data_IF_797137042379
#
_entry.id   IF_797137042379
#
_cell.length_a   1.000
_cell.length_b   1.000
_cell.length_c   1.000
_cell.angle_alpha   90.00
_cell.angle_beta   90.00
_cell.angle_gamma   90.00
#
_symmetry.space_group_name_H-M   'P 1'
#
loop_
_entity.id
_entity.type
_entity.pdbx_description
1 polymer ?
#
# COMPACT_ATOMS: atom_id res chain seq x y z
N UNK A 1 -33.43 4.05 12.49
CA UNK A 1 -32.32 5.01 11.68
C UNK A 1 -32.81 5.92 10.82
N UNK A 2 -32.63 7.12 11.34
CA UNK A 2 -33.28 8.46 10.67
C UNK A 2 -33.11 8.49 9.03
N UNK A 3 -33.80 8.83 8.49
CA UNK A 3 -33.72 9.82 7.00
C UNK A 3 -32.71 10.36 6.39
N UNK A 4 -31.11 10.15 6.42
CA UNK A 4 -30.36 10.72 6.05
C UNK A 4 -29.84 10.22 4.15
N UNK A 5 -29.80 11.33 3.57
CA UNK A 5 -29.60 11.39 2.33
C UNK A 5 -28.26 11.30 2.04
N UNK A 6 -26.63 10.62 1.96
CA UNK A 6 -25.41 10.86 1.67
C UNK A 6 -25.73 11.57 -0.25
N UNK A 7 -24.56 12.38 0.02
CA UNK A 7 -24.35 12.80 -1.03
C UNK A 7 -22.40 13.33 -1.28
N UNK A 8 -21.82 11.78 -0.59
CA UNK A 8 -20.53 12.42 -0.91
C UNK A 8 -19.75 11.66 -1.99
N UNK A 9 -18.62 11.64 -2.27
CA UNK A 9 -17.90 11.33 -3.81
C UNK A 9 -16.70 12.26 -3.62
N UNK A 10 -15.82 12.18 -4.91
CA UNK A 10 -14.63 12.59 -5.14
C UNK A 10 -14.79 13.59 -6.47
N UNK A 11 -14.16 14.67 -6.59
CA UNK A 11 -13.93 15.90 -7.93
C UNK A 11 -12.57 14.65 -8.58
N UNK A 12 -13.01 14.94 -9.89
CA UNK A 12 -12.11 14.41 -10.86
C UNK A 12 -11.75 16.17 -11.82
N UNK A 13 -10.55 16.49 -11.61
CA UNK A 13 -10.03 17.60 -12.78
C UNK A 13 -9.36 16.83 -14.16
N UNK A 14 -9.75 17.00 -15.62
CA UNK A 14 -8.76 16.64 -16.57
C UNK A 14 -8.30 17.50 -17.07
N UNK A 15 -7.30 17.24 -17.24
CA UNK A 15 -6.42 18.18 -18.89
C UNK A 15 -7.59 17.16 -20.28
N UNK A 16 -7.20 18.58 -21.26
CA UNK A 16 -7.68 18.12 -22.32
C UNK A 16 -6.60 17.51 -23.48
N UNK A 17 -5.21 17.43 -22.84
CA UNK A 17 -3.96 16.79 -23.50
C UNK A 17 -3.36 15.31 -22.88
N UNK A 18 -2.79 14.47 -23.56
CA UNK A 18 -2.35 13.43 -22.50
C UNK A 18 -0.62 13.85 -22.06
N UNK A 19 -0.84 13.80 -20.98
CA UNK A 19 1.37 13.78 -20.24
C UNK A 19 1.75 13.11 -20.80
N UNK A 20 3.48 13.08 -20.61
CA UNK A 20 4.22 12.56 -21.05
C UNK A 20 3.92 10.94 -20.64
N UNK A 21 3.87 10.61 -19.74
CA UNK A 21 3.50 9.49 -18.79
C UNK A 21 2.20 9.19 -18.04
N UNK A 22 1.54 7.52 -17.81
CA UNK A 22 0.81 7.25 -17.54
C UNK A 22 0.72 7.22 -16.19
N UNK A 23 -0.07 7.44 -15.03
CA UNK A 23 0.28 7.21 -13.83
C UNK A 23 -0.80 5.56 -13.19
N UNK A 24 0.07 4.74 -12.72
CA UNK A 24 -0.84 3.70 -12.25
C UNK A 24 -0.51 3.81 -10.70
N UNK A 25 -1.43 2.47 -10.22
CA UNK A 25 -1.31 2.35 -8.95
C UNK A 25 -0.88 1.16 -8.65
N UNK A 26 0.15 0.39 -7.61
CA UNK A 26 0.24 -1.02 -8.04
C UNK A 26 -0.38 -1.47 -6.08
N UNK A 27 -1.38 -2.10 -5.66
CA UNK A 27 -1.21 -2.72 -4.22
C UNK A 27 -0.45 -3.60 -4.01
N UNK A 28 0.38 -3.51 -2.73
CA UNK A 28 1.58 -4.41 -2.23
C UNK A 28 0.65 -4.58 -0.80
N UNK A 29 0.78 -5.74 -0.05
CA UNK A 29 0.71 -6.11 1.05
C UNK A 29 -0.18 -7.99 1.14
N UNK A 30 -0.51 -8.30 2.19
CA UNK A 30 -1.33 -8.79 2.27
C UNK A 30 -3.04 -8.94 1.87
N UNK A 31 -3.77 -9.51 1.56
CA UNK A 31 -5.12 -9.67 1.14
C UNK A 31 -5.82 -9.49 2.63
N UNK A 32 -6.76 -9.05 3.22
CA UNK A 32 -7.34 -8.28 4.23
C UNK A 32 -8.49 -9.41 4.36
N UNK A 33 -8.62 -10.86 3.67
CA UNK A 33 -9.22 -11.61 4.40
C UNK A 33 -9.06 -12.21 5.91
N UNK A 34 -10.59 -12.42 6.15
CA UNK A 34 -10.34 -13.33 7.75
C UNK A 34 -9.56 -14.69 7.99
N UNK A 35 -9.15 -15.08 7.02
CA UNK A 35 -7.61 -16.15 6.95
C UNK A 35 -6.53 -15.99 6.37
N UNK A 36 -6.62 -14.66 5.91
CA UNK A 36 -4.94 -14.02 5.55
C UNK A 36 -4.20 -13.43 6.80
N UNK A 37 -4.78 -12.73 7.61
CA UNK A 37 -4.08 -12.17 8.74
C UNK A 37 -4.70 -12.29 10.60
N UNK A 38 -3.94 -13.12 10.76
CA UNK A 38 -4.21 -13.76 12.61
C UNK A 38 -3.02 -12.78 13.33
N UNK A 39 -4.09 -11.52 14.00
CA UNK A 39 -3.59 -10.93 15.53
C UNK A 39 -3.76 -11.65 16.86
N UNK A 40 -2.74 -12.63 17.00
CA UNK A 40 -2.84 -13.03 18.79
C UNK A 40 -3.75 -12.22 19.51
N UNK A 41 -4.09 -12.03 20.60
CA UNK A 41 -4.95 -11.25 21.85
C UNK A 41 -3.75 -11.41 22.54
N UNK A 42 -3.41 -10.02 23.00
CA UNK A 42 -2.49 -9.64 24.07
C UNK A 42 -0.44 -9.93 23.44
N UNK A 43 -0.62 -9.91 22.19
CA UNK A 43 0.47 -10.19 21.51
C UNK A 43 0.88 -8.11 21.89
N UNK A 44 2.19 -8.31 22.11
CA UNK A 44 2.82 -6.68 22.36
C UNK A 44 3.38 -6.37 20.87
N UNK A 45 3.49 -6.80 20.24
CA UNK A 45 4.41 -6.53 18.74
C UNK A 45 4.38 -7.68 17.77
N UNK A 46 3.31 -8.09 16.91
CA UNK A 46 3.65 -8.68 15.73
C UNK A 46 3.29 -8.54 14.46
N UNK A 47 4.70 -8.61 14.15
CA UNK A 47 5.31 -8.10 12.42
C UNK A 47 4.61 -9.11 11.45
N UNK A 48 3.85 -8.46 10.19
CA UNK A 48 3.61 -9.57 9.52
C UNK A 48 4.11 -8.79 7.85
N UNK A 49 5.14 -10.11 6.99
CA UNK A 49 5.32 -9.66 6.11
C UNK A 49 4.64 -10.17 4.74
N UNK A 50 4.40 -9.34 3.58
CA UNK A 50 4.42 -10.29 2.15
C UNK A 50 5.24 -9.83 1.69
N UNK A 51 5.68 -10.47 0.62
CA UNK A 51 6.70 -10.11 -0.74
C UNK A 51 5.35 -10.56 -2.21
N UNK A 52 6.23 -9.29 -2.95
CA UNK A 52 5.47 -9.50 -4.35
C UNK A 52 7.00 -10.50 -5.03
N UNK A 53 6.48 -11.64 -5.09
CA UNK A 53 7.84 -12.18 -5.94
C UNK A 53 8.38 -12.00 -6.96
N UNK A 54 9.92 -12.24 -7.65
CA UNK A 54 10.26 -11.61 -8.73
C UNK A 54 9.36 -12.41 -9.71
N UNK A 55 8.71 -13.51 -10.00
CA UNK A 55 7.88 -13.64 -10.92
C UNK A 55 6.90 -12.98 -11.26
N UNK A 56 6.64 -12.22 -10.51
CA UNK A 56 5.25 -11.02 -10.88
C UNK A 56 5.93 -9.74 -10.76
N UNK A 57 7.12 -9.14 -10.70
CA UNK A 57 7.89 -7.96 -11.35
C UNK A 57 8.64 -8.36 -12.43
N UNK A 58 8.53 -9.40 -12.48
CA UNK A 58 9.58 -9.98 -13.75
C UNK A 58 8.28 -8.96 -15.15
N UNK A 59 7.26 -8.97 -14.63
CA UNK A 59 6.51 -8.28 -15.83
C UNK A 59 6.26 -7.19 -16.14
N UNK A 60 6.96 -6.18 -14.88
CA UNK A 60 7.64 -4.63 -14.89
C UNK A 60 8.31 -4.21 -16.35
N UNK A 61 7.91 -3.69 -17.15
CA UNK A 61 9.30 -2.94 -18.29
C UNK A 61 10.88 -3.22 -18.07
N UNK A 62 11.05 -3.85 -19.07
CA UNK A 62 12.95 -3.40 -18.45
C UNK A 62 13.03 -2.12 -18.29
N UNK A 63 12.56 -1.19 -18.63
CA UNK A 63 13.19 -0.10 -18.61
C UNK A 63 12.65 0.43 -16.88
N UNK A 64 11.80 -0.69 -16.22
CA UNK A 64 11.57 -0.03 -15.14
C UNK A 64 10.54 0.68 -14.70
N UNK A 65 9.95 1.14 -13.38
CA UNK A 65 8.80 2.02 -12.84
C UNK A 65 9.45 3.25 -12.14
N UNK A 66 9.30 4.64 -11.93
CA UNK A 66 9.39 5.40 -11.23
C UNK A 66 8.38 5.48 -10.16
N UNK A 67 8.46 5.20 -8.69
CA UNK A 67 7.69 5.03 -7.81
C UNK A 67 7.42 6.89 -7.13
N UNK A 68 6.18 7.26 -7.12
CA UNK A 68 6.14 8.70 -7.03
C UNK A 68 5.52 8.92 -5.62
N UNK A 69 4.81 8.15 -5.29
CA UNK A 69 3.88 8.04 -4.25
C UNK A 69 3.78 7.02 -3.45
N UNK A 70 3.25 7.06 -2.39
CA UNK A 70 3.14 5.70 -1.05
C UNK A 70 1.79 6.10 -0.69
N UNK A 71 1.15 4.78 -0.26
CA UNK A 71 -0.11 5.04 0.43
C UNK A 71 -0.47 3.82 1.44
N UNK A 72 -0.06 3.99 2.81
CA UNK A 72 -0.03 2.91 3.54
C UNK A 72 -1.73 2.97 3.95
N UNK A 73 -1.90 1.28 4.89
CA UNK A 73 -3.27 1.18 4.54
C UNK A 73 -3.51 0.20 5.66
N UNK A 74 -3.56 0.00 6.75
CA UNK A 74 -4.14 -0.92 8.01
C UNK A 74 -4.97 -0.82 8.48
N UNK A 75 -5.79 -1.41 9.46
CA UNK A 75 -7.00 -1.52 10.53
C UNK A 75 -5.98 -0.22 11.72
N UNK A 76 -7.36 -0.55 12.84
CA UNK A 76 -7.00 -0.14 13.75
C UNK A 76 -5.73 -0.33 14.69
N UNK A 77 -5.22 -1.73 14.74
CA UNK A 77 -3.77 -2.59 15.21
C UNK A 77 -2.15 -2.62 14.55
N UNK A 78 -2.59 -1.35 13.14
CA UNK A 78 -1.67 -0.91 12.92
C UNK A 78 -0.64 0.47 13.34
N UNK A 79 0.67 -0.14 13.82
CA UNK A 79 1.73 1.12 14.52
C UNK A 79 2.87 1.46 13.93
N UNK A 80 3.43 0.22 12.58
CA UNK A 80 4.20 0.74 11.48
C UNK A 80 4.17 0.08 10.16
N UNK A 81 3.99 0.70 9.07
CA UNK A 81 4.40 0.05 7.66
C UNK A 81 5.51 0.68 6.78
N UNK A 82 6.08 -0.34 6.60
CA UNK A 82 7.00 -0.02 5.48
C UNK A 82 6.92 -1.22 4.27
N UNK A 83 7.41 -0.59 3.28
CA UNK A 83 7.72 -1.75 1.76
C UNK A 83 9.17 -1.05 1.63
N UNK A 84 9.80 -2.03 1.59
CA UNK A 84 11.71 -2.62 0.81
C UNK A 84 11.30 -2.72 -0.48
N UNK A 85 12.22 -2.66 -1.42
CA UNK A 85 12.79 -2.85 -1.93
C UNK A 85 13.89 -4.36 -1.97
N UNK A 86 13.89 -4.93 -2.66
CA UNK A 86 15.23 -6.57 -2.43
C UNK A 86 15.25 -7.01 -3.75
N UNK A 87 16.94 -6.79 -4.13
CA UNK A 87 17.84 -7.38 -4.45
C UNK A 87 18.94 -7.95 -4.20
N UNK A 88 18.88 -9.21 -4.42
CA UNK A 88 19.70 -10.54 -4.58
C UNK A 88 19.92 -10.71 -3.23
N UNK A 89 18.59 -10.95 -2.68
CA UNK A 89 18.25 -11.36 -1.56
C UNK A 89 18.82 -10.37 -0.35
N UNK A 90 18.70 -8.79 -0.73
CA UNK A 90 19.18 -7.74 0.33
C UNK A 90 18.38 -6.58 0.07
N UNK A 91 17.94 -6.25 1.28
CA UNK A 91 17.30 -4.80 1.45
C UNK A 91 17.85 -3.75 0.78
N UNK A 92 17.64 -3.14 -0.28
CA UNK A 92 18.90 -2.06 -0.69
C UNK A 92 17.82 -0.52 -0.43
N UNK A 93 16.59 -0.66 -0.33
CA UNK A 93 16.00 0.86 -0.13
C UNK A 93 14.29 0.70 0.09
N UNK A 94 14.31 1.64 1.40
CA UNK A 94 12.69 1.73 1.56
C UNK A 94 11.90 2.06 -0.09
N UNK A 95 11.25 1.78 0.19
CA UNK A 95 9.81 2.78 -1.05
C UNK A 95 8.93 3.34 0.01
N UNK A 96 8.58 3.29 1.07
CA UNK A 96 8.12 4.02 2.13
C UNK A 96 8.49 3.20 3.48
N UNK A 97 8.24 3.84 4.27
CA UNK A 97 8.37 3.56 5.31
C UNK A 97 7.75 5.02 6.87
N UNK A 98 6.81 4.47 7.34
CA UNK A 98 6.00 4.88 8.58
C UNK A 98 6.36 4.61 9.79
N UNK A 99 7.37 4.94 10.94
CA UNK A 99 7.68 4.02 12.00
C UNK A 99 6.44 4.41 13.05
N UNK A 100 5.76 5.75 12.98
CA UNK A 100 4.39 5.79 13.57
C UNK A 100 3.44 6.12 13.14
N UNK A 101 3.05 5.16 12.51
CA UNK A 101 1.49 5.11 11.45
C UNK A 101 0.84 5.22 12.38
N UNK A 102 -0.72 6.17 12.20
CA UNK A 102 -1.90 5.58 13.05
C UNK A 102 -3.51 6.06 12.14
N UNK A 103 -4.50 4.48 12.38
CA UNK A 103 -5.13 4.50 11.27
C UNK A 103 -6.07 5.95 11.21
N UNK A 104 -6.18 6.76 11.61
CA UNK A 104 -6.53 8.15 11.93
C UNK A 104 -5.72 9.05 10.93
N UNK A 105 -4.66 8.91 10.25
CA UNK A 105 -3.77 9.58 9.24
C UNK A 105 -3.62 8.73 8.38
N UNK A 106 -3.87 8.85 7.05
CA UNK A 106 -4.46 7.94 6.01
C UNK A 106 -4.29 8.79 4.60
#
# INVERSE_FOLDING_TARGET
MSNRTDSSGMRFYLGNQLRQYDIGYLTLGQESDATAIAIPPHDDRLVIDSYCPTLVTQNIPPTGITVVAAFPHTHLQGRTVWTKIVRNNKAVQYLFNADAYTFNYQ
#
